data_IF_840190548529
#
_entry.id   IF_840190548529
#
_cell.length_a   1.000
_cell.length_b   1.000
_cell.length_c   1.000
_cell.angle_alpha   90.00
_cell.angle_beta   90.00
_cell.angle_gamma   90.00
#
_symmetry.space_group_name_H-M   'P 1'
#
loop_
_entity.id
_entity.type
_entity.pdbx_description
1 polymer ?
2 polymer ?
3 polymer ?
#
# COMPACT_ATOMS: atom_id res chain seq x y z
N UNK A 22 23.37 12.40 -1.31
CA UNK A 22 24.51 12.28 -2.26
C UNK A 22 24.23 11.04 -3.08
N UNK A 23 24.71 9.90 -2.60
CA UNK A 23 24.45 8.60 -3.22
C UNK A 23 23.04 8.10 -2.99
N UNK A 24 22.22 8.92 -2.35
CA UNK A 24 20.83 8.53 -2.11
C UNK A 24 20.18 8.21 -3.45
N UNK A 25 20.31 9.14 -4.39
CA UNK A 25 19.84 8.96 -5.76
C UNK A 25 20.57 7.80 -6.43
N UNK A 26 21.89 7.92 -6.48
CA UNK A 26 22.73 6.91 -7.10
C UNK A 26 22.23 5.50 -6.77
N UNK A 27 22.05 5.22 -5.47
CA UNK A 27 21.54 3.95 -5.00
C UNK A 27 20.14 3.67 -5.47
N UNK A 28 19.31 4.72 -5.51
CA UNK A 28 17.94 4.57 -6.01
C UNK A 28 17.92 4.18 -7.49
N UNK A 29 18.72 4.87 -8.30
CA UNK A 29 18.75 4.61 -9.73
C UNK A 29 18.79 3.11 -9.99
N UNK A 30 19.73 2.44 -9.34
CA UNK A 30 19.93 1.02 -9.48
C UNK A 30 18.62 0.27 -9.30
N UNK A 31 17.84 0.65 -8.29
CA UNK A 31 16.57 -0.01 -8.01
C UNK A 31 15.64 -0.03 -9.22
N UNK A 32 15.39 1.13 -9.81
CA UNK A 32 14.52 1.24 -10.97
C UNK A 32 14.88 0.17 -12.01
N UNK A 33 16.13 0.21 -12.49
CA UNK A 33 16.64 -0.80 -13.41
C UNK A 33 16.41 -2.20 -12.84
N UNK A 34 16.90 -2.43 -11.62
CA UNK A 34 16.84 -3.74 -10.98
C UNK A 34 15.42 -4.27 -11.02
N UNK A 35 14.47 -3.47 -10.56
CA UNK A 35 13.09 -3.92 -10.55
C UNK A 35 12.66 -4.33 -11.94
N UNK A 36 12.87 -3.45 -12.91
CA UNK A 36 12.51 -3.75 -14.28
C UNK A 36 13.02 -5.14 -14.62
N UNK A 37 14.28 -5.39 -14.29
CA UNK A 37 14.93 -6.67 -14.55
C UNK A 37 14.22 -7.84 -13.89
N UNK A 38 13.72 -7.62 -12.68
CA UNK A 38 13.03 -8.67 -11.94
C UNK A 38 11.69 -9.01 -12.58
N UNK A 39 10.92 -7.98 -12.90
CA UNK A 39 9.61 -8.17 -13.50
C UNK A 39 9.76 -8.91 -14.83
N UNK A 40 10.72 -8.49 -15.66
CA UNK A 40 11.05 -9.24 -16.88
C UNK A 40 11.24 -10.73 -16.57
N UNK A 41 12.12 -11.02 -15.63
CA UNK A 41 12.36 -12.39 -15.20
C UNK A 41 11.06 -13.08 -14.82
N UNK A 42 10.24 -12.44 -13.99
CA UNK A 42 8.95 -13.03 -13.65
C UNK A 42 8.20 -13.43 -14.90
N UNK A 43 8.23 -12.56 -15.90
CA UNK A 43 7.55 -12.83 -17.14
C UNK A 43 8.08 -14.13 -17.75
N UNK A 44 9.39 -14.23 -17.88
CA UNK A 44 10.04 -15.45 -18.40
C UNK A 44 9.57 -16.65 -17.58
N UNK A 45 9.58 -16.49 -16.25
CA UNK A 45 9.12 -17.54 -15.32
C UNK A 45 7.68 -17.95 -15.64
N UNK A 46 6.81 -16.96 -15.86
CA UNK A 46 5.43 -17.25 -16.18
C UNK A 46 5.34 -18.02 -17.47
N UNK A 47 6.16 -17.64 -18.45
CA UNK A 47 6.15 -18.29 -19.76
C UNK A 47 6.45 -19.78 -19.69
N UNK A 48 7.49 -20.13 -18.93
CA UNK A 48 7.84 -21.53 -18.71
C UNK A 48 7.07 -22.14 -17.55
N UNK A 49 5.93 -21.55 -17.22
CA UNK A 49 4.98 -22.16 -16.32
C UNK A 49 5.24 -22.07 -14.83
N UNK A 50 6.47 -21.75 -14.43
CA UNK A 50 6.86 -21.82 -13.02
C UNK A 50 5.79 -21.35 -12.06
N UNK A 51 5.25 -20.14 -12.31
CA UNK A 51 4.16 -19.61 -11.50
C UNK A 51 2.80 -19.68 -12.21
N UNK A 52 1.74 -19.82 -11.43
CA UNK A 52 0.41 -19.75 -11.98
C UNK A 52 0.16 -18.38 -12.59
N UNK A 53 -0.76 -18.34 -13.54
CA UNK A 53 -1.01 -17.21 -14.41
C UNK A 53 -1.46 -15.97 -13.64
N UNK A 54 -1.76 -16.17 -12.37
CA UNK A 54 -2.28 -15.11 -11.55
C UNK A 54 -1.28 -14.61 -10.54
N UNK A 55 -0.60 -15.54 -9.86
CA UNK A 55 0.43 -15.16 -8.91
C UNK A 55 1.30 -14.09 -9.54
N UNK A 56 1.43 -14.15 -10.87
CA UNK A 56 2.25 -13.20 -11.59
C UNK A 56 1.73 -11.79 -11.37
N UNK A 57 0.43 -11.63 -11.62
CA UNK A 57 -0.21 -10.33 -11.47
C UNK A 57 0.07 -9.72 -10.10
N UNK A 58 -0.29 -10.46 -9.04
CA UNK A 58 -0.06 -10.05 -7.66
C UNK A 58 1.38 -9.66 -7.46
N UNK A 59 2.31 -10.59 -7.62
CA UNK A 59 3.70 -10.26 -7.42
C UNK A 59 4.17 -9.13 -8.32
N UNK A 60 3.74 -9.16 -9.58
CA UNK A 60 4.09 -8.12 -10.54
C UNK A 60 3.66 -6.73 -10.12
N UNK A 61 2.38 -6.55 -9.86
CA UNK A 61 1.86 -5.27 -9.41
C UNK A 61 2.61 -4.78 -8.20
N UNK A 62 2.75 -5.63 -7.19
CA UNK A 62 3.45 -5.26 -5.96
C UNK A 62 4.85 -4.74 -6.25
N UNK A 63 5.48 -5.26 -7.32
CA UNK A 63 6.78 -4.77 -7.76
C UNK A 63 6.65 -3.44 -8.46
N UNK A 64 5.81 -3.41 -9.48
CA UNK A 64 5.58 -2.18 -10.25
C UNK A 64 5.26 -1.03 -9.33
N UNK A 65 4.19 -1.17 -8.56
CA UNK A 65 3.85 -0.19 -7.54
C UNK A 65 5.12 0.30 -6.85
N UNK A 66 5.94 -0.62 -6.34
CA UNK A 66 7.18 -0.25 -5.67
C UNK A 66 7.96 0.62 -6.61
N UNK A 67 8.17 0.12 -7.83
CA UNK A 67 8.95 0.85 -8.81
C UNK A 67 8.47 2.30 -8.96
N UNK A 68 7.18 2.47 -9.24
CA UNK A 68 6.66 3.79 -9.45
C UNK A 68 7.21 4.71 -8.39
N UNK A 69 7.06 4.33 -7.13
CA UNK A 69 7.48 5.19 -6.03
C UNK A 69 8.94 5.54 -6.20
N UNK A 70 9.76 4.56 -6.54
CA UNK A 70 11.15 4.83 -6.78
C UNK A 70 11.27 5.85 -7.89
N UNK A 71 10.73 5.53 -9.07
CA UNK A 71 10.86 6.47 -10.18
C UNK A 71 10.44 7.88 -9.78
N UNK A 72 9.24 8.00 -9.24
CA UNK A 72 8.69 9.29 -8.82
C UNK A 72 9.58 9.93 -7.78
N UNK A 73 10.11 9.12 -6.90
CA UNK A 73 11.02 9.59 -5.88
C UNK A 73 12.21 10.30 -6.52
N UNK A 74 12.67 9.81 -7.67
CA UNK A 74 13.74 10.46 -8.39
C UNK A 74 13.29 11.82 -8.91
N UNK A 75 12.06 11.90 -9.41
CA UNK A 75 11.52 13.14 -9.92
C UNK A 75 11.68 14.21 -8.89
N UNK A 76 11.37 13.88 -7.64
CA UNK A 76 11.64 14.79 -6.54
C UNK A 76 13.08 15.31 -6.63
N UNK A 77 14.06 14.40 -6.74
CA UNK A 77 15.45 14.81 -6.76
C UNK A 77 15.85 15.44 -8.09
N UNK A 78 15.53 14.76 -9.19
CA UNK A 78 15.90 15.20 -10.54
C UNK A 78 15.13 16.43 -11.02
N UNK A 79 14.08 16.80 -10.31
CA UNK A 79 13.46 18.10 -10.51
C UNK A 79 14.34 19.09 -9.79
N UNK A 80 14.99 18.73 -8.81
N UNK B 31 15.51 12.70 0.58
CA UNK B 31 14.29 12.91 1.35
C UNK B 31 13.09 12.24 0.67
N UNK B 32 12.60 11.14 1.26
CA UNK B 32 11.53 10.35 0.63
C UNK B 32 10.26 11.17 0.50
N UNK B 33 9.45 11.15 1.55
CA UNK B 33 8.26 11.97 1.61
C UNK B 33 8.67 13.35 2.02
N UNK B 34 8.19 14.33 1.26
CA UNK B 34 8.31 15.71 1.67
C UNK B 34 7.47 15.93 2.94
N UNK B 35 8.08 16.48 3.98
CA UNK B 35 7.36 16.73 5.22
C UNK B 35 6.35 17.86 5.10
N UNK B 36 5.87 18.09 3.87
CA UNK B 36 4.77 19.02 3.62
C UNK B 36 3.95 18.52 2.45
N UNK B 37 3.78 17.20 2.41
CA UNK B 37 3.01 16.54 1.38
C UNK B 37 1.66 16.13 1.98
N UNK B 38 0.58 16.63 1.38
CA UNK B 38 -0.75 16.48 1.99
C UNK B 38 -1.04 15.03 2.36
N UNK B 39 -1.68 14.84 3.51
CA UNK B 39 -2.18 13.53 3.88
C UNK B 39 -2.99 13.00 2.72
N UNK B 40 -3.76 13.89 2.11
CA UNK B 40 -4.56 13.54 0.96
C UNK B 40 -3.69 13.34 -0.27
N UNK B 41 -2.60 14.08 -0.37
CA UNK B 41 -1.65 13.86 -1.47
C UNK B 41 -0.96 12.51 -1.35
N UNK B 42 -0.48 12.17 -0.17
CA UNK B 42 0.15 10.88 0.08
C UNK B 42 -0.74 9.79 -0.47
N UNK B 43 -2.05 9.94 -0.29
CA UNK B 43 -3.01 8.99 -0.82
C UNK B 43 -3.04 9.03 -2.35
N UNK B 44 -2.78 10.20 -2.92
CA UNK B 44 -2.80 10.34 -4.36
C UNK B 44 -1.58 9.67 -5.01
N UNK B 45 -0.39 9.90 -4.48
CA UNK B 45 0.78 9.15 -4.96
C UNK B 45 0.44 7.66 -4.94
N UNK B 46 0.10 7.16 -3.75
CA UNK B 46 -0.25 5.76 -3.57
C UNK B 46 -1.16 5.29 -4.69
N UNK B 47 -2.13 6.13 -5.05
CA UNK B 47 -3.02 5.85 -6.18
C UNK B 47 -2.28 5.67 -7.51
N UNK B 48 -1.45 6.63 -7.86
CA UNK B 48 -0.71 6.56 -9.11
C UNK B 48 0.11 5.29 -9.16
N UNK B 49 0.78 4.99 -8.05
CA UNK B 49 1.57 3.77 -7.89
C UNK B 49 0.78 2.56 -8.32
N UNK B 50 -0.54 2.64 -8.13
CA UNK B 50 -1.46 1.61 -8.57
C UNK B 50 -1.75 1.69 -10.06
N UNK B 51 -2.11 2.86 -10.54
CA UNK B 51 -2.34 3.08 -11.96
C UNK B 51 -1.13 2.56 -12.72
N UNK B 52 0.05 3.07 -12.37
CA UNK B 52 1.29 2.54 -12.90
C UNK B 52 1.22 1.04 -12.84
N UNK B 53 1.20 0.48 -11.62
CA UNK B 53 1.17 -0.96 -11.44
C UNK B 53 0.32 -1.65 -12.48
N UNK B 54 -0.85 -1.10 -12.77
CA UNK B 54 -1.71 -1.74 -13.76
C UNK B 54 -1.01 -1.72 -15.10
N UNK B 55 -0.71 -0.53 -15.58
CA UNK B 55 -0.20 -0.35 -16.94
C UNK B 55 0.93 -1.32 -17.25
N UNK B 56 2.03 -1.22 -16.52
CA UNK B 56 3.18 -2.02 -16.86
C UNK B 56 2.84 -3.51 -16.77
N UNK B 57 2.05 -3.88 -15.78
CA UNK B 57 1.68 -5.27 -15.61
C UNK B 57 0.88 -5.74 -16.81
N UNK B 58 -0.19 -5.03 -17.12
CA UNK B 58 -1.03 -5.39 -18.25
C UNK B 58 -0.14 -5.68 -19.43
N UNK B 59 0.67 -4.71 -19.82
CA UNK B 59 1.46 -4.85 -21.03
C UNK B 59 2.08 -6.23 -21.11
N UNK B 60 2.66 -6.72 -20.03
CA UNK B 60 3.17 -8.07 -20.03
C UNK B 60 2.09 -9.10 -20.32
N UNK B 61 1.04 -9.10 -19.51
CA UNK B 61 -0.02 -10.07 -19.68
C UNK B 61 -0.27 -10.26 -21.15
N UNK B 62 -0.57 -9.16 -21.82
CA UNK B 62 -0.86 -9.19 -23.24
C UNK B 62 0.22 -9.91 -24.05
N UNK B 63 1.46 -9.49 -23.87
CA UNK B 63 2.56 -10.13 -24.57
C UNK B 63 2.50 -11.61 -24.32
N UNK B 64 2.42 -12.01 -23.05
CA UNK B 64 2.37 -13.43 -22.71
C UNK B 64 1.31 -14.18 -23.51
N UNK B 65 0.18 -13.53 -23.74
CA UNK B 65 -0.91 -14.14 -24.48
C UNK B 65 -0.63 -14.27 -25.96
N UNK B 66 0.17 -13.37 -26.49
CA UNK B 66 0.57 -13.44 -27.89
C UNK B 66 1.74 -14.41 -28.09
N UNK B 67 2.16 -15.03 -26.99
CA UNK B 67 3.14 -16.11 -27.03
C UNK B 67 2.57 -17.34 -26.38
N UNK B 68 1.24 -17.42 -26.34
CA UNK B 68 0.51 -18.60 -25.89
C UNK B 68 0.74 -18.95 -24.41
N UNK B 69 1.83 -18.44 -23.83
CA UNK B 69 2.20 -18.77 -22.46
C UNK B 69 0.96 -18.90 -21.59
N UNK B 70 0.09 -17.90 -21.67
CA UNK B 70 -1.21 -17.93 -21.02
C UNK B 70 -2.25 -18.29 -22.06
N UNK B 71 -3.30 -18.98 -21.65
CA UNK B 71 -4.30 -19.35 -22.64
C UNK B 71 -5.57 -18.55 -22.50
N UNK B 72 -6.19 -18.32 -23.66
CA UNK B 72 -7.41 -17.55 -23.81
C UNK B 72 -8.34 -17.54 -22.61
N UNK B 73 -8.84 -18.72 -22.22
CA UNK B 73 -9.67 -18.84 -21.01
C UNK B 73 -9.16 -17.87 -19.93
N UNK B 74 -7.92 -18.11 -19.49
CA UNK B 74 -7.28 -17.28 -18.50
C UNK B 74 -7.33 -15.82 -18.93
N UNK B 75 -6.72 -15.51 -20.07
CA UNK B 75 -6.42 -14.13 -20.47
C UNK B 75 -7.60 -13.16 -20.38
N UNK B 76 -8.75 -13.56 -20.90
CA UNK B 76 -9.85 -12.61 -21.07
C UNK B 76 -10.48 -12.16 -19.76
N UNK B 77 -10.53 -13.06 -18.79
CA UNK B 77 -10.99 -12.72 -17.45
C UNK B 77 -10.04 -11.69 -16.91
N UNK B 78 -8.84 -12.14 -16.58
CA UNK B 78 -7.82 -11.29 -16.00
C UNK B 78 -7.72 -9.90 -16.64
N UNK B 79 -7.61 -9.84 -17.97
CA UNK B 79 -7.51 -8.55 -18.66
C UNK B 79 -8.73 -7.70 -18.37
N UNK B 80 -9.89 -8.23 -18.72
CA UNK B 80 -11.15 -7.55 -18.47
C UNK B 80 -11.11 -6.97 -17.05
N UNK B 81 -10.74 -7.83 -16.09
CA UNK B 81 -10.63 -7.45 -14.69
C UNK B 81 -9.76 -6.23 -14.56
N UNK B 82 -8.54 -6.30 -15.08
CA UNK B 82 -7.64 -5.15 -15.02
C UNK B 82 -8.30 -3.91 -15.60
N UNK B 83 -8.74 -4.03 -16.85
CA UNK B 83 -9.27 -2.88 -17.57
C UNK B 83 -10.37 -2.21 -16.77
N UNK B 84 -11.11 -3.02 -16.02
CA UNK B 84 -12.13 -2.50 -15.13
C UNK B 84 -11.44 -1.71 -14.01
N UNK B 85 -10.56 -2.39 -13.27
CA UNK B 85 -9.88 -1.78 -12.13
C UNK B 85 -9.40 -0.38 -12.48
N UNK B 86 -8.67 -0.26 -13.59
CA UNK B 86 -8.15 1.01 -14.07
C UNK B 86 -9.21 2.12 -13.97
N UNK B 87 -10.26 2.01 -14.78
CA UNK B 87 -11.29 3.03 -14.89
C UNK B 87 -11.74 3.51 -13.51
N UNK B 88 -11.73 2.60 -12.55
CA UNK B 88 -12.09 2.90 -11.19
C UNK B 88 -11.12 3.88 -10.54
N UNK B 89 -9.82 3.61 -10.64
CA UNK B 89 -8.82 4.48 -10.03
C UNK B 89 -8.96 5.94 -10.46
N UNK B 90 -9.12 6.16 -11.75
CA UNK B 90 -9.35 7.49 -12.26
C UNK B 90 -10.67 8.00 -11.74
N UNK B 91 -11.73 7.22 -11.93
CA UNK B 91 -13.06 7.66 -11.52
C UNK B 91 -13.31 7.51 -10.01
N UNK B 92 -12.23 7.59 -9.25
CA UNK B 92 -12.30 7.69 -7.81
C UNK B 92 -12.82 9.08 -7.44
N UNK B 93 -13.18 9.28 -6.16
CA UNK B 93 -13.67 10.58 -5.70
C UNK B 93 -12.65 11.67 -5.95
N UNK B 94 -11.44 11.49 -5.44
CA UNK B 94 -10.38 12.44 -5.75
C UNK B 94 -9.82 12.18 -7.12
N UNK B 95 -10.58 12.63 -8.12
CA UNK B 95 -10.27 12.48 -9.54
C UNK B 95 -9.50 13.68 -10.08
N UNK B 96 -9.89 14.87 -9.64
CA UNK B 96 -9.28 16.15 -10.08
C UNK B 96 -7.76 16.04 -10.10
N UNK B 97 -7.19 15.80 -8.92
CA UNK B 97 -5.73 15.71 -8.69
C UNK B 97 -5.02 14.71 -9.59
N UNK B 98 -5.72 13.62 -9.89
CA UNK B 98 -5.25 12.67 -10.86
C UNK B 98 -4.94 13.42 -12.17
N UNK B 99 -5.95 13.65 -12.99
CA UNK B 99 -5.74 14.39 -14.22
C UNK B 99 -4.87 15.60 -13.95
N UNK B 100 -5.00 16.18 -12.75
CA UNK B 100 -4.29 17.41 -12.39
C UNK B 100 -2.77 17.26 -12.60
N UNK B 101 -2.02 16.84 -11.59
CA UNK B 101 -0.57 16.79 -11.79
C UNK B 101 -0.14 15.62 -12.68
N UNK B 102 -1.11 14.78 -13.06
CA UNK B 102 -0.81 13.56 -13.84
C UNK B 102 -1.90 13.23 -14.87
N UNK B 103 -1.93 14.08 -15.90
CA UNK B 103 -3.00 14.17 -16.89
C UNK B 103 -3.31 12.95 -17.74
N UNK B 104 -4.00 13.26 -18.85
CA UNK B 104 -4.51 12.30 -19.82
C UNK B 104 -3.46 11.29 -20.18
N UNK B 105 -3.92 10.05 -20.33
CA UNK B 105 -3.07 8.89 -20.08
C UNK B 105 -1.92 8.62 -21.04
N UNK B 106 -2.20 8.49 -22.34
CA UNK B 106 -1.09 8.35 -23.27
C UNK B 106 0.06 9.26 -22.85
N UNK B 107 -0.28 10.49 -22.47
CA UNK B 107 0.68 11.43 -21.93
C UNK B 107 1.45 10.86 -20.74
N UNK B 108 0.75 10.64 -19.62
CA UNK B 108 1.37 10.13 -18.39
C UNK B 108 2.30 8.95 -18.61
N UNK B 109 2.17 8.31 -19.77
CA UNK B 109 3.02 7.18 -20.10
C UNK B 109 4.44 7.65 -20.48
N UNK B 110 4.54 8.93 -20.84
CA UNK B 110 5.79 9.54 -21.31
C UNK B 110 6.48 10.25 -20.17
N UNK B 111 5.70 11.06 -19.46
CA UNK B 111 6.16 11.75 -18.25
C UNK B 111 7.08 10.85 -17.45
N UNK B 112 6.74 9.57 -17.47
CA UNK B 112 7.49 8.56 -16.77
C UNK B 112 8.09 7.62 -17.78
N UNK B 113 9.37 7.31 -17.60
CA UNK B 113 10.02 6.40 -18.49
C UNK B 113 9.36 5.06 -18.35
N UNK B 114 8.47 4.79 -19.30
CA UNK B 114 7.58 3.65 -19.29
C UNK B 114 7.46 3.21 -20.72
N UNK B 115 7.81 1.95 -21.02
CA UNK B 115 7.62 1.47 -22.38
C UNK B 115 6.55 0.38 -22.41
N UNK B 116 5.50 0.56 -23.21
CA UNK B 116 4.40 -0.42 -23.25
C UNK B 116 3.53 -0.41 -24.51
N UNK B 117 4.19 -0.53 -25.67
CA UNK B 117 3.56 -0.38 -27.00
C UNK B 117 2.30 -1.22 -27.19
N UNK B 118 2.18 -2.32 -26.46
CA UNK B 118 0.96 -3.11 -26.46
C UNK B 118 -0.08 -2.45 -25.61
N UNK B 119 0.27 -2.30 -24.33
CA UNK B 119 -0.62 -1.76 -23.33
C UNK B 119 -1.42 -0.59 -23.89
N UNK B 120 -0.71 0.40 -24.41
CA UNK B 120 -1.34 1.64 -24.83
C UNK B 120 -2.47 1.40 -25.83
N UNK B 121 -2.43 0.27 -26.55
CA UNK B 121 -3.53 -0.11 -27.45
C UNK B 121 -4.60 -0.89 -26.71
N UNK B 122 -4.19 -1.74 -25.77
CA UNK B 122 -5.16 -2.47 -24.99
C UNK B 122 -5.92 -1.54 -24.07
N UNK B 123 -5.32 -0.41 -23.74
CA UNK B 123 -6.00 0.52 -22.88
C UNK B 123 -6.98 1.35 -23.70
N UNK B 124 -6.46 2.17 -24.61
CA UNK B 124 -7.29 3.09 -25.39
C UNK B 124 -8.42 2.41 -26.12
N UNK B 125 -8.29 1.11 -26.34
CA UNK B 125 -9.42 0.28 -26.72
C UNK B 125 -9.83 -0.49 -25.46
N UNK B 126 -11.07 -0.29 -25.01
CA UNK B 126 -11.52 -0.84 -23.73
C UNK B 126 -12.11 -2.25 -23.76
N UNK B 127 -11.44 -3.15 -24.47
CA UNK B 127 -11.88 -4.54 -24.66
C UNK B 127 -10.72 -5.41 -25.10
N UNK B 128 -10.66 -6.66 -24.62
CA UNK B 128 -9.49 -7.54 -24.80
C UNK B 128 -9.40 -8.37 -26.11
N UNK B 129 -10.34 -9.30 -26.32
CA UNK B 129 -10.31 -10.22 -27.46
C UNK B 129 -10.73 -9.56 -28.76
N UNK B 130 -11.80 -8.76 -28.72
CA UNK B 130 -12.35 -8.04 -29.88
C UNK B 130 -12.63 -8.97 -31.09
N UNK B 131 -12.70 -10.19 -30.94
N UNK C 11 54.11 7.97 -6.83
CA UNK C 11 53.12 9.06 -6.56
C UNK C 11 52.36 9.46 -7.82
N UNK C 12 53.04 9.34 -8.96
CA UNK C 12 52.46 9.72 -10.24
C UNK C 12 51.83 8.51 -10.93
N UNK C 13 52.58 7.41 -10.95
CA UNK C 13 52.16 6.15 -11.58
C UNK C 13 51.13 5.42 -10.74
N UNK C 14 51.54 5.02 -9.54
CA UNK C 14 50.63 4.47 -8.54
C UNK C 14 49.26 5.16 -8.63
N UNK C 15 49.27 6.47 -8.85
CA UNK C 15 48.04 7.26 -9.04
C UNK C 15 47.21 6.77 -10.22
N UNK C 16 47.65 7.07 -11.45
CA UNK C 16 46.95 6.65 -12.67
C UNK C 16 46.78 5.12 -12.72
N UNK C 17 47.44 4.42 -11.81
CA UNK C 17 47.31 2.98 -11.73
C UNK C 17 46.36 2.46 -10.64
N UNK C 18 45.96 3.36 -9.74
CA UNK C 18 44.82 3.12 -8.86
C UNK C 18 43.54 2.98 -9.67
N UNK C 19 43.47 3.68 -10.80
CA UNK C 19 42.35 3.63 -11.75
C UNK C 19 42.20 2.27 -12.39
N UNK C 20 43.30 1.77 -12.97
CA UNK C 20 43.30 0.43 -13.49
C UNK C 20 43.01 -0.50 -12.31
N UNK C 21 43.66 -0.22 -11.17
CA UNK C 21 43.56 -1.07 -9.97
C UNK C 21 42.15 -1.54 -9.65
N UNK C 22 41.20 -0.61 -9.62
CA UNK C 22 39.83 -0.98 -9.38
C UNK C 22 39.15 -1.50 -10.62
N UNK C 23 39.31 -0.77 -11.74
CA UNK C 23 38.53 -1.03 -12.94
C UNK C 23 38.46 -2.52 -13.28
N UNK C 24 39.53 -3.25 -12.96
CA UNK C 24 39.57 -4.69 -13.22
C UNK C 24 38.78 -5.54 -12.21
N UNK C 25 38.92 -5.26 -10.92
CA UNK C 25 38.27 -6.07 -9.89
C UNK C 25 36.75 -5.89 -9.86
N UNK C 26 36.29 -4.65 -10.09
CA UNK C 26 34.86 -4.38 -10.23
C UNK C 26 34.30 -5.14 -11.42
N UNK C 27 34.98 -5.01 -12.55
CA UNK C 27 34.65 -5.77 -13.74
C UNK C 27 34.20 -7.17 -13.37
N UNK C 28 35.02 -7.88 -12.60
CA UNK C 28 34.79 -9.27 -12.22
C UNK C 28 33.48 -9.50 -11.48
N UNK C 29 33.26 -8.69 -10.43
CA UNK C 29 32.03 -8.74 -9.67
C UNK C 29 30.84 -8.69 -10.62
N UNK C 30 30.83 -7.67 -11.48
CA UNK C 30 29.80 -7.53 -12.49
C UNK C 30 29.60 -8.84 -13.26
N UNK C 31 30.68 -9.34 -13.88
CA UNK C 31 30.60 -10.64 -14.53
C UNK C 31 29.97 -11.62 -13.57
N UNK C 32 30.56 -11.74 -12.39
CA UNK C 32 30.10 -12.63 -11.33
C UNK C 32 28.59 -12.53 -11.02
N UNK C 33 28.09 -11.29 -10.96
CA UNK C 33 26.71 -11.09 -10.57
C UNK C 33 25.73 -11.51 -11.66
N UNK C 34 25.92 -10.98 -12.87
CA UNK C 34 25.10 -11.38 -14.01
C UNK C 34 25.11 -12.91 -14.14
N UNK C 35 26.32 -13.47 -14.12
CA UNK C 35 26.57 -14.92 -14.06
C UNK C 35 25.67 -15.62 -13.06
N UNK C 36 25.59 -15.03 -11.87
CA UNK C 36 24.81 -15.57 -10.77
C UNK C 36 23.32 -15.63 -11.07
N UNK C 37 22.77 -14.50 -11.51
CA UNK C 37 21.35 -14.37 -11.78
C UNK C 37 20.86 -15.34 -12.85
N UNK C 38 21.75 -15.70 -13.78
CA UNK C 38 21.43 -16.71 -14.76
C UNK C 38 21.33 -18.08 -14.09
N UNK C 39 22.29 -18.40 -13.22
CA UNK C 39 22.28 -19.65 -12.49
C UNK C 39 21.07 -19.68 -11.57
N UNK C 40 20.87 -18.60 -10.86
CA UNK C 40 19.73 -18.47 -9.98
C UNK C 40 18.41 -18.65 -10.71
N UNK C 41 18.34 -18.21 -11.96
CA UNK C 41 17.17 -18.49 -12.78
C UNK C 41 17.02 -19.98 -13.02
N UNK C 42 18.13 -20.67 -13.29
CA UNK C 42 18.09 -22.12 -13.48
C UNK C 42 17.64 -22.83 -12.20
N UNK C 43 17.99 -22.27 -11.04
CA UNK C 43 17.47 -22.80 -9.78
C UNK C 43 16.02 -22.34 -9.66
N UNK C 44 15.15 -23.12 -10.28
CA UNK C 44 13.73 -22.83 -10.33
C UNK C 44 12.94 -24.12 -10.15
N UNK C 45 12.46 -24.33 -8.93
CA UNK C 45 11.83 -25.61 -8.60
C UNK C 45 10.32 -25.56 -8.36
N UNK C 46 9.86 -26.52 -7.57
CA UNK C 46 8.43 -26.77 -7.38
C UNK C 46 7.81 -25.70 -6.48
N UNK C 47 8.39 -24.49 -6.53
CA UNK C 47 8.00 -23.42 -5.63
C UNK C 47 6.47 -23.19 -5.66
N UNK C 48 5.77 -23.93 -4.82
CA UNK C 48 4.38 -23.67 -4.52
C UNK C 48 4.35 -22.90 -3.22
N UNK C 49 5.45 -23.02 -2.49
CA UNK C 49 5.70 -22.21 -1.31
C UNK C 49 5.80 -20.75 -1.71
N UNK C 50 4.66 -20.05 -1.68
CA UNK C 50 4.63 -18.60 -1.93
C UNK C 50 5.48 -17.89 -0.90
N UNK C 51 5.73 -18.58 0.21
CA UNK C 51 6.68 -18.13 1.22
C UNK C 51 8.08 -18.09 0.63
N UNK C 52 8.43 -19.14 -0.12
CA UNK C 52 9.76 -19.27 -0.69
C UNK C 52 9.92 -18.53 -2.01
N UNK C 53 8.84 -18.46 -2.78
CA UNK C 53 8.87 -17.66 -4.00
C UNK C 53 9.23 -16.21 -3.68
N UNK C 54 8.68 -15.71 -2.59
CA UNK C 54 8.98 -14.37 -2.12
C UNK C 54 10.46 -14.23 -1.74
N UNK C 55 11.01 -15.29 -1.15
CA UNK C 55 12.40 -15.29 -0.74
C UNK C 55 13.30 -15.36 -1.94
N UNK C 56 12.79 -15.96 -3.02
CA UNK C 56 13.48 -15.99 -4.31
C UNK C 56 13.52 -14.61 -4.98
N UNK C 57 12.33 -14.02 -5.09
CA UNK C 57 12.15 -12.65 -5.51
C UNK C 57 13.09 -11.74 -4.73
N UNK C 58 12.81 -11.58 -3.43
CA UNK C 58 13.63 -10.76 -2.54
C UNK C 58 15.08 -10.84 -2.98
N UNK C 59 15.59 -12.05 -3.15
CA UNK C 59 16.99 -12.24 -3.41
C UNK C 59 17.42 -11.85 -4.80
N UNK C 60 16.62 -12.20 -5.80
CA UNK C 60 16.89 -11.80 -7.18
C UNK C 60 16.94 -10.27 -7.26
N UNK C 61 15.88 -9.63 -6.76
CA UNK C 61 15.80 -8.16 -6.65
C UNK C 61 17.06 -7.62 -5.99
N UNK C 62 17.19 -7.90 -4.70
CA UNK C 62 18.39 -7.65 -3.92
C UNK C 62 19.64 -7.76 -4.79
N UNK C 63 19.84 -8.91 -5.42
CA UNK C 63 21.00 -9.11 -6.29
C UNK C 63 21.08 -8.08 -7.39
N UNK C 64 20.10 -8.07 -8.28
CA UNK C 64 20.09 -7.17 -9.41
C UNK C 64 20.43 -5.74 -9.01
N UNK C 65 19.91 -5.31 -7.86
CA UNK C 65 20.23 -3.99 -7.35
C UNK C 65 21.72 -3.85 -7.34
N UNK C 66 22.40 -4.79 -6.70
CA UNK C 66 23.85 -4.73 -6.62
C UNK C 66 24.53 -4.70 -8.00
N UNK C 67 23.97 -5.40 -8.98
CA UNK C 67 24.55 -5.41 -10.32
C UNK C 67 24.56 -4.00 -10.89
N UNK C 68 23.38 -3.45 -11.12
CA UNK C 68 23.27 -2.16 -11.75
C UNK C 68 24.12 -1.11 -11.04
N UNK C 69 24.01 -1.09 -9.71
CA UNK C 69 24.79 -0.20 -8.87
C UNK C 69 26.26 -0.20 -9.28
N UNK C 70 26.83 -1.38 -9.46
CA UNK C 70 28.21 -1.50 -9.90
C UNK C 70 28.32 -0.99 -11.32
N UNK C 71 27.67 -1.69 -12.24
CA UNK C 71 27.65 -1.29 -13.63
C UNK C 71 27.67 0.22 -13.72
N UNK C 72 26.77 0.86 -12.99
CA UNK C 72 26.68 2.31 -12.96
C UNK C 72 28.05 3.00 -12.92
N UNK C 73 28.85 2.69 -11.90
CA UNK C 73 30.12 3.37 -11.73
C UNK C 73 30.76 3.74 -13.05
N UNK C 74 31.08 2.71 -13.83
CA UNK C 74 31.73 2.89 -15.13
C UNK C 74 30.73 3.42 -16.14
N UNK C 75 29.69 2.80 -16.33
N UNK D 22 -2.86 17.15 29.40
CA UNK D 22 -1.45 17.59 29.60
C UNK D 22 -0.52 16.55 29.00
N UNK D 23 0.14 15.82 29.90
CA UNK D 23 0.80 14.57 29.57
C UNK D 23 -0.20 13.72 28.84
N UNK D 24 -1.43 13.68 29.37
CA UNK D 24 -2.55 12.98 28.78
C UNK D 24 -2.57 13.19 27.28
N UNK D 25 -2.79 14.45 26.87
CA UNK D 25 -2.88 14.81 25.47
C UNK D 25 -1.71 14.21 24.72
N UNK D 26 -0.51 14.56 25.18
CA UNK D 26 0.73 14.05 24.60
C UNK D 26 0.71 12.54 24.34
N UNK D 27 0.23 11.77 25.32
CA UNK D 27 0.15 10.32 25.21
C UNK D 27 -0.95 9.85 24.26
N UNK D 28 -2.08 10.55 24.27
CA UNK D 28 -3.18 10.19 23.39
C UNK D 28 -2.80 10.36 21.93
N UNK D 29 -2.17 11.48 21.60
CA UNK D 29 -1.80 11.78 20.23
C UNK D 29 -1.15 10.56 19.59
N UNK D 30 -0.15 10.02 20.29
CA UNK D 30 0.56 8.84 19.85
C UNK D 30 -0.42 7.73 19.42
N UNK D 31 -1.43 7.47 20.24
CA UNK D 31 -2.40 6.43 19.94
C UNK D 31 -3.00 6.58 18.55
N UNK D 32 -3.54 7.76 18.25
CA UNK D 32 -4.18 8.01 16.96
C UNK D 32 -3.28 7.55 15.82
N UNK D 33 -2.07 8.09 15.79
CA UNK D 33 -1.08 7.65 14.81
C UNK D 33 -0.88 6.14 14.88
N UNK D 34 -0.54 5.65 16.07
CA UNK D 34 -0.28 4.24 16.27
C UNK D 34 -1.38 3.35 15.68
N UNK D 35 -2.63 3.59 16.06
CA UNK D 35 -3.72 2.77 15.54
C UNK D 35 -3.66 2.79 14.03
N UNK D 36 -3.63 3.99 13.45
CA UNK D 36 -3.60 4.13 12.00
C UNK D 36 -2.57 3.17 11.44
N UNK D 37 -1.38 3.21 12.03
CA UNK D 37 -0.29 2.34 11.61
C UNK D 37 -0.64 0.85 11.70
N UNK D 38 -1.39 0.49 12.74
CA UNK D 38 -1.74 -0.90 12.95
C UNK D 38 -2.71 -1.35 11.86
N UNK D 39 -3.73 -0.53 11.63
CA UNK D 39 -4.75 -0.87 10.66
C UNK D 39 -4.11 -1.06 9.29
N UNK D 40 -3.26 -0.12 8.90
CA UNK D 40 -2.48 -0.27 7.68
C UNK D 40 -1.83 -1.66 7.65
N UNK D 41 -1.11 -2.00 8.71
CA UNK D 41 -0.44 -3.28 8.81
C UNK D 41 -1.42 -4.43 8.60
N UNK D 42 -2.57 -4.38 9.28
CA UNK D 42 -3.61 -5.38 9.04
C UNK D 42 -3.93 -5.49 7.57
N UNK D 43 -4.01 -4.35 6.92
CA UNK D 43 -4.27 -4.33 5.49
C UNK D 43 -3.21 -5.12 4.73
N UNK D 44 -1.95 -4.74 4.92
CA UNK D 44 -0.80 -5.49 4.37
C UNK D 44 -0.93 -7.00 4.67
N UNK D 45 -1.22 -7.32 5.93
CA UNK D 45 -1.47 -8.69 6.36
C UNK D 45 -2.57 -9.32 5.51
N UNK D 46 -3.68 -8.61 5.31
CA UNK D 46 -4.76 -9.16 4.53
C UNK D 46 -4.33 -9.46 3.12
N UNK D 47 -3.55 -8.55 2.55
CA UNK D 47 -3.11 -8.68 1.17
C UNK D 47 -2.31 -9.95 0.91
N UNK D 48 -1.33 -10.21 1.78
CA UNK D 48 -0.54 -11.43 1.73
C UNK D 48 -1.25 -12.57 2.47
N UNK D 49 -2.57 -12.40 2.64
CA UNK D 49 -3.46 -13.49 3.02
C UNK D 49 -3.21 -14.19 4.34
N UNK D 50 -2.21 -13.77 5.09
CA UNK D 50 -1.97 -14.37 6.41
C UNK D 50 -3.13 -14.10 7.38
N UNK D 51 -4.21 -13.50 6.85
CA UNK D 51 -5.44 -13.29 7.60
C UNK D 51 -6.61 -13.33 6.64
N UNK D 52 -7.65 -14.10 6.99
CA UNK D 52 -8.89 -14.21 6.22
C UNK D 52 -9.50 -12.85 5.85
N UNK D 53 -10.48 -12.87 4.95
CA UNK D 53 -11.00 -11.66 4.31
C UNK D 53 -12.03 -10.97 5.20
N UNK D 54 -12.44 -11.67 6.24
CA UNK D 54 -13.45 -11.17 7.13
C UNK D 54 -12.87 -10.81 8.47
N UNK D 55 -11.99 -11.65 8.98
CA UNK D 55 -11.37 -11.39 10.27
C UNK D 55 -10.86 -9.98 10.26
N UNK D 56 -10.47 -9.53 9.07
CA UNK D 56 -9.99 -8.17 8.90
C UNK D 56 -11.03 -7.13 9.31
N UNK D 57 -12.24 -7.26 8.76
CA UNK D 57 -13.34 -6.36 9.08
C UNK D 57 -13.55 -6.25 10.58
N UNK D 58 -13.79 -7.39 11.23
CA UNK D 58 -13.96 -7.44 12.67
C UNK D 58 -12.84 -6.72 13.37
N UNK D 59 -11.63 -7.25 13.28
CA UNK D 59 -10.54 -6.61 13.96
C UNK D 59 -10.36 -5.16 13.56
N UNK D 60 -10.49 -4.87 12.27
CA UNK D 60 -10.37 -3.49 11.76
C UNK D 60 -11.32 -2.53 12.46
N UNK D 61 -12.61 -2.83 12.34
CA UNK D 61 -13.63 -1.99 12.93
C UNK D 61 -13.31 -1.74 14.39
N UNK D 62 -13.09 -2.81 15.15
CA UNK D 62 -12.82 -2.69 16.58
C UNK D 62 -11.66 -1.76 16.84
N UNK D 63 -10.72 -1.70 15.91
CA UNK D 63 -9.63 -0.75 16.00
C UNK D 63 -10.15 0.65 15.73
N UNK D 64 -10.71 0.83 14.54
CA UNK D 64 -11.24 2.14 14.11
C UNK D 64 -12.13 2.74 15.18
N UNK D 65 -13.19 2.02 15.52
CA UNK D 65 -14.04 2.41 16.61
C UNK D 65 -13.19 2.98 17.74
N UNK D 66 -12.19 2.23 18.19
CA UNK D 66 -11.33 2.68 19.27
C UNK D 66 -10.77 4.02 18.87
N UNK D 67 -10.17 4.07 17.68
CA UNK D 67 -9.54 5.29 17.18
C UNK D 67 -10.47 6.49 17.28
N UNK D 68 -11.65 6.39 16.70
CA UNK D 68 -12.59 7.48 16.74
C UNK D 68 -12.60 8.09 18.14
N UNK D 69 -12.83 7.26 19.14
CA UNK D 69 -12.95 7.74 20.51
C UNK D 69 -11.74 8.55 20.89
N UNK D 70 -10.55 8.04 20.54
CA UNK D 70 -9.33 8.77 20.81
C UNK D 70 -9.38 10.11 20.10
N UNK D 71 -9.56 10.09 18.78
CA UNK D 71 -9.57 11.34 18.07
C UNK D 71 -10.54 12.33 18.70
N UNK D 72 -11.80 11.92 18.83
CA UNK D 72 -12.87 12.76 19.38
C UNK D 72 -12.48 13.25 20.75
N UNK D 73 -11.83 12.39 21.52
CA UNK D 73 -11.38 12.72 22.86
C UNK D 73 -10.41 13.90 22.83
N UNK D 74 -9.62 13.99 21.77
CA UNK D 74 -8.73 15.12 21.58
C UNK D 74 -9.53 16.39 21.32
N UNK D 75 -10.56 16.28 20.50
CA UNK D 75 -11.43 17.41 20.22
C UNK D 75 -11.85 18.05 21.52
N UNK D 76 -12.26 17.22 22.48
CA UNK D 76 -12.57 17.69 23.80
C UNK D 76 -11.44 18.58 24.27
N UNK D 77 -10.20 18.10 24.20
CA UNK D 77 -9.06 18.86 24.72
C UNK D 77 -8.66 20.07 23.88
N UNK D 78 -8.42 19.89 22.58
CA UNK D 78 -7.91 21.01 21.80
C UNK D 78 -9.01 21.98 21.39
N UNK D 79 -10.22 21.76 21.91
CA UNK D 79 -11.31 22.71 21.75
C UNK D 79 -10.89 24.13 22.15
N UNK D 80 -10.70 24.39 23.47
CA UNK D 80 -10.35 25.75 23.91
C UNK D 80 -9.29 26.40 23.01
N UNK D 81 -9.55 27.64 22.61
CA UNK D 81 -8.77 28.35 21.58
C UNK D 81 -8.22 27.37 20.54
N UNK D 82 -8.99 26.88 19.71
N UNK E 30 -7.12 17.37 30.35
CA UNK E 30 -6.79 16.07 31.01
C UNK E 30 -8.01 15.09 30.96
N UNK E 31 -9.23 15.59 31.26
CA UNK E 31 -10.34 14.67 31.56
C UNK E 31 -10.92 13.96 30.35
N UNK E 32 -11.22 12.67 30.54
CA UNK E 32 -11.75 11.76 29.50
C UNK E 32 -13.19 12.12 29.19
N UNK E 33 -13.31 13.18 28.39
CA UNK E 33 -14.45 14.11 28.41
C UNK E 33 -14.81 14.58 29.85
N UNK E 34 -15.99 15.18 29.99
CA UNK E 34 -16.52 15.64 31.27
C UNK E 34 -17.20 14.49 31.98
N UNK E 35 -18.10 14.79 32.90
CA UNK E 35 -18.95 13.75 33.51
C UNK E 35 -20.42 14.09 33.35
N UNK E 36 -20.69 15.37 33.16
CA UNK E 36 -21.99 15.85 32.79
C UNK E 36 -22.19 15.58 31.31
N UNK E 37 -22.30 14.29 30.96
CA UNK E 37 -22.59 13.86 29.59
C UNK E 37 -23.83 12.96 29.53
N UNK E 38 -24.82 13.31 28.71
CA UNK E 38 -26.12 12.61 28.69
C UNK E 38 -25.95 11.17 28.30
N UNK E 39 -26.55 10.27 29.06
CA UNK E 39 -26.56 8.88 28.66
C UNK E 39 -27.62 8.68 27.60
N UNK E 40 -27.89 9.76 26.89
CA UNK E 40 -28.38 9.67 25.54
C UNK E 40 -27.27 10.18 24.59
N UNK E 41 -26.55 11.21 25.00
CA UNK E 41 -25.40 11.67 24.22
C UNK E 41 -24.32 10.61 24.16
N UNK E 42 -23.96 10.04 25.32
CA UNK E 42 -22.96 8.99 25.39
C UNK E 42 -23.28 7.93 24.34
N UNK E 43 -24.57 7.63 24.20
CA UNK E 43 -25.01 6.67 23.20
C UNK E 43 -24.79 7.20 21.80
N UNK E 44 -24.87 8.51 21.64
CA UNK E 44 -24.63 9.11 20.34
C UNK E 44 -23.15 9.06 19.91
N UNK E 45 -22.23 9.44 20.80
CA UNK E 45 -20.81 9.30 20.50
C UNK E 45 -20.61 7.87 20.04
N UNK E 46 -20.96 6.91 20.90
CA UNK E 46 -20.79 5.48 20.59
C UNK E 46 -21.23 5.17 19.17
N UNK E 47 -22.35 5.78 18.76
CA UNK E 47 -22.86 5.63 17.40
C UNK E 47 -21.88 6.14 16.36
N UNK E 48 -21.42 7.37 16.51
CA UNK E 48 -20.46 7.93 15.57
C UNK E 48 -19.26 7.02 15.42
N UNK E 49 -18.70 6.62 16.57
CA UNK E 49 -17.59 5.69 16.63
C UNK E 49 -17.81 4.53 15.71
N UNK E 50 -19.08 4.18 15.52
CA UNK E 50 -19.44 3.12 14.58
C UNK E 50 -19.45 3.63 13.15
N UNK E 51 -20.12 4.76 12.94
CA UNK E 51 -20.20 5.31 11.61
C UNK E 51 -18.79 5.44 11.13
N UNK E 52 -17.95 6.08 11.94
CA UNK E 52 -16.52 6.17 11.63
C UNK E 52 -16.00 4.80 11.26
N UNK E 53 -16.07 3.87 12.21
CA UNK E 53 -15.57 2.53 12.00
C UNK E 53 -15.92 2.01 10.64
N UNK E 54 -17.17 2.20 10.19
CA UNK E 54 -17.52 1.74 8.86
C UNK E 54 -16.63 2.42 7.83
N UNK E 55 -16.70 3.75 7.79
CA UNK E 55 -16.09 4.51 6.74
C UNK E 55 -14.65 4.08 6.52
N UNK E 56 -13.81 4.27 7.52
CA UNK E 56 -12.40 4.00 7.33
C UNK E 56 -12.18 2.53 6.95
N UNK E 57 -12.98 1.63 7.50
CA UNK E 57 -12.82 0.22 7.20
C UNK E 57 -13.16 -0.02 5.74
N UNK E 58 -14.34 0.43 5.34
CA UNK E 58 -14.79 0.22 3.97
C UNK E 58 -13.68 0.59 3.02
N UNK E 59 -13.26 1.85 3.09
CA UNK E 59 -12.24 2.36 2.20
C UNK E 59 -11.16 1.29 1.96
N UNK E 60 -10.67 0.66 3.02
CA UNK E 60 -9.68 -0.37 2.85
C UNK E 60 -10.22 -1.49 2.00
N UNK E 61 -11.33 -2.09 2.43
CA UNK E 61 -11.91 -3.23 1.70
C UNK E 61 -11.80 -3.00 0.20
N UNK E 62 -12.36 -1.87 -0.22
CA UNK E 62 -12.37 -1.50 -1.60
C UNK E 62 -10.98 -1.54 -2.20
N UNK E 63 -10.03 -0.84 -1.59
CA UNK E 63 -8.66 -0.87 -2.06
C UNK E 63 -8.21 -2.31 -2.25
N UNK E 64 -8.37 -3.12 -1.20
CA UNK E 64 -7.92 -4.52 -1.23
C UNK E 64 -8.44 -5.18 -2.48
N UNK E 65 -9.68 -4.87 -2.83
CA UNK E 65 -10.34 -5.48 -3.97
C UNK E 65 -9.77 -5.02 -5.31
N UNK E 66 -9.27 -3.80 -5.33
CA UNK E 66 -8.64 -3.26 -6.51
C UNK E 66 -7.19 -3.69 -6.56
N UNK E 67 -6.80 -4.52 -5.60
CA UNK E 67 -5.52 -5.21 -5.66
C UNK E 67 -5.70 -6.72 -5.56
N UNK E 68 -6.91 -7.19 -5.91
CA UNK E 68 -7.21 -8.60 -6.00
C UNK E 68 -7.12 -9.33 -4.68
N UNK E 69 -6.38 -8.76 -3.73
CA UNK E 69 -6.17 -9.40 -2.44
C UNK E 69 -7.41 -10.17 -2.01
N UNK E 70 -8.57 -9.52 -2.10
CA UNK E 70 -9.86 -10.14 -1.83
C UNK E 70 -10.52 -10.41 -3.18
N UNK E 71 -11.30 -11.48 -3.26
CA UNK E 71 -11.91 -11.79 -4.54
C UNK E 71 -13.40 -11.54 -4.60
N UNK E 72 -13.81 -11.07 -5.77
CA UNK E 72 -15.17 -10.65 -6.07
C UNK E 72 -16.23 -11.29 -5.20
N UNK E 73 -16.30 -12.63 -5.25
CA UNK E 73 -17.25 -13.40 -4.44
C UNK E 73 -17.32 -12.76 -3.06
N UNK E 74 -16.18 -12.75 -2.38
CA UNK E 74 -16.10 -12.16 -1.06
C UNK E 74 -16.60 -10.71 -1.07
N UNK E 75 -15.93 -9.87 -1.85
CA UNK E 75 -16.10 -8.41 -1.80
C UNK E 75 -17.57 -7.97 -1.79
N UNK E 76 -18.36 -8.46 -2.74
CA UNK E 76 -19.65 -7.87 -2.98
C UNK E 76 -20.61 -8.08 -1.81
N UNK E 77 -20.52 -9.24 -1.18
CA UNK E 77 -21.32 -9.50 0.02
C UNK E 77 -20.94 -8.50 1.08
N UNK E 78 -19.73 -8.65 1.60
CA UNK E 78 -19.22 -7.78 2.65
C UNK E 78 -19.51 -6.29 2.42
N UNK E 79 -19.22 -5.78 1.22
CA UNK E 79 -19.47 -4.36 0.96
C UNK E 79 -20.95 -4.08 1.10
N UNK E 80 -21.77 -4.76 0.30
CA UNK E 80 -23.21 -4.59 0.35
C UNK E 80 -23.68 -4.56 1.80
N UNK E 81 -23.18 -5.50 2.59
CA UNK E 81 -23.47 -5.59 4.02
C UNK E 81 -23.13 -4.29 4.70
N UNK E 82 -21.88 -3.84 4.58
CA UNK E 82 -21.50 -2.57 5.18
C UNK E 82 -22.45 -1.47 4.77
N UNK E 83 -22.56 -1.27 3.46
CA UNK E 83 -23.34 -0.17 2.92
C UNK E 83 -24.73 -0.16 3.52
N UNK E 84 -25.24 -1.35 3.80
CA UNK E 84 -26.53 -1.48 4.45
C UNK E 84 -26.41 -0.97 5.87
N UNK E 85 -25.48 -1.55 6.63
CA UNK E 85 -25.28 -1.18 8.02
C UNK E 85 -25.30 0.34 8.19
N UNK E 86 -24.47 1.02 7.40
CA UNK E 86 -24.39 2.48 7.42
C UNK E 86 -25.76 3.14 7.49
N UNK E 87 -26.53 3.01 6.41
CA UNK E 87 -27.86 3.63 6.30
C UNK E 87 -28.69 3.48 7.55
N UNK E 88 -28.52 2.34 8.20
CA UNK E 88 -29.18 2.04 9.44
C UNK E 88 -28.75 3.00 10.54
N UNK E 89 -27.45 3.17 10.74
CA UNK E 89 -26.96 4.02 11.81
C UNK E 89 -27.56 5.41 11.74
N UNK E 90 -27.58 5.98 10.55
CA UNK E 90 -28.17 7.30 10.38
C UNK E 90 -29.66 7.24 10.61
N UNK E 91 -30.34 6.28 9.99
CA UNK E 91 -31.78 6.18 10.10
C UNK E 91 -32.24 5.44 11.36
N UNK E 92 -31.42 5.56 12.41
CA UNK E 92 -31.77 5.14 13.75
C UNK E 92 -32.83 6.10 14.31
N UNK E 93 -33.42 5.75 15.46
CA UNK E 93 -34.43 6.63 16.06
C UNK E 93 -33.83 7.98 16.37
N UNK E 94 -32.78 8.01 17.18
CA UNK E 94 -32.10 9.27 17.42
C UNK E 94 -31.25 9.66 16.21
N UNK E 95 -31.94 10.20 15.21
CA UNK E 95 -31.34 10.61 13.95
C UNK E 95 -30.95 12.08 13.99
N UNK E 96 -31.83 12.89 14.56
CA UNK E 96 -31.65 14.35 14.65
C UNK E 96 -30.23 14.67 15.05
N UNK E 97 -29.84 14.22 16.24
CA UNK E 97 -28.54 14.50 16.84
C UNK E 97 -27.37 14.15 15.94
N UNK E 98 -27.54 13.08 15.19
CA UNK E 98 -26.57 12.69 14.18
C UNK E 98 -26.31 13.88 13.25
N UNK E 99 -27.18 14.06 12.27
CA UNK E 99 -27.03 15.19 11.40
C UNK E 99 -26.72 16.42 12.22
N UNK E 100 -27.26 16.49 13.45
CA UNK E 100 -27.13 17.70 14.29
C UNK E 100 -25.67 18.09 14.50
N UNK E 101 -24.99 17.55 15.53
CA UNK E 101 -23.61 17.99 15.75
C UNK E 101 -22.65 17.37 14.76
N UNK E 102 -23.17 16.49 13.90
CA UNK E 102 -22.32 15.78 12.94
C UNK E 102 -23.02 15.53 11.60
N UNK E 103 -23.09 16.61 10.81
CA UNK E 103 -23.88 16.70 9.57
C UNK E 103 -23.41 15.80 8.41
N UNK E 104 -23.48 16.35 7.19
CA UNK E 104 -23.26 15.63 5.92
C UNK E 104 -21.97 14.84 5.79
N UNK E 105 -21.97 13.86 4.89
CA UNK E 105 -20.81 12.97 4.67
C UNK E 105 -19.50 13.73 4.51
N UNK E 106 -19.48 14.64 3.54
CA UNK E 106 -18.31 15.43 3.26
C UNK E 106 -17.68 15.89 4.57
N UNK E 107 -18.44 16.68 5.33
CA UNK E 107 -17.96 17.27 6.58
C UNK E 107 -17.28 16.25 7.49
N UNK E 108 -17.98 15.15 7.73
CA UNK E 108 -17.54 14.13 8.66
C UNK E 108 -16.23 13.55 8.23
N UNK E 109 -16.06 13.45 6.92
CA UNK E 109 -14.84 12.91 6.34
C UNK E 109 -13.66 13.87 6.56
N UNK E 110 -13.96 15.14 6.79
CA UNK E 110 -12.92 16.14 7.00
C UNK E 110 -12.66 16.48 8.46
N UNK E 111 -13.61 16.16 9.33
CA UNK E 111 -13.47 16.50 10.74
C UNK E 111 -12.43 15.66 11.44
N UNK E 112 -12.21 14.45 10.94
CA UNK E 112 -11.02 13.69 11.34
C UNK E 112 -9.88 13.94 10.38
N UNK E 113 -10.26 14.28 9.15
CA UNK E 113 -9.42 14.13 7.97
C UNK E 113 -9.16 12.67 7.80
N UNK E 114 -10.23 11.95 7.51
CA UNK E 114 -10.09 10.58 7.14
C UNK E 114 -9.75 10.55 5.67
N UNK E 115 -8.46 10.68 5.37
CA UNK E 115 -8.01 10.55 4.02
C UNK E 115 -8.68 9.27 3.57
N UNK E 116 -9.65 9.42 2.67
CA UNK E 116 -10.40 8.29 2.13
C UNK E 116 -10.56 8.34 0.62
N UNK E 117 -10.85 9.52 0.09
CA UNK E 117 -10.97 9.76 -1.37
C UNK E 117 -11.71 8.67 -2.16
N UNK E 118 -12.29 7.71 -1.46
CA UNK E 118 -12.66 6.48 -2.11
C UNK E 118 -13.94 5.87 -1.57
N UNK E 119 -13.91 5.46 -0.30
CA UNK E 119 -15.10 5.00 0.40
C UNK E 119 -16.19 6.03 0.12
N UNK E 120 -15.74 7.28 0.11
CA UNK E 120 -16.56 8.42 -0.15
C UNK E 120 -17.46 8.15 -1.33
N UNK E 121 -16.91 7.55 -2.38
CA UNK E 121 -17.65 7.35 -3.63
C UNK E 121 -18.78 6.31 -3.55
N UNK E 122 -18.62 5.31 -2.69
CA UNK E 122 -19.68 4.33 -2.49
C UNK E 122 -20.90 5.05 -1.95
N UNK E 123 -20.68 5.79 -0.87
CA UNK E 123 -21.70 6.63 -0.24
C UNK E 123 -22.18 7.76 -1.15
N UNK E 124 -21.58 7.87 -2.34
CA UNK E 124 -22.03 8.85 -3.31
C UNK E 124 -22.77 8.13 -4.43
N UNK E 125 -23.01 6.84 -4.21
CA UNK E 125 -23.87 6.02 -5.08
C UNK E 125 -24.03 4.67 -4.37
N UNK E 126 -24.89 4.65 -3.36
CA UNK E 126 -25.02 3.49 -2.46
C UNK E 126 -25.12 2.09 -3.06
N UNK E 127 -24.00 1.59 -3.57
CA UNK E 127 -23.84 0.22 -4.09
C UNK E 127 -22.41 -0.02 -4.57
N UNK E 128 -21.91 -1.27 -4.44
CA UNK E 128 -20.73 -1.65 -5.23
C UNK E 128 -21.12 -1.87 -6.70
N UNK E 129 -20.17 -1.74 -7.63
CA UNK E 129 -20.49 -2.09 -9.03
C UNK E 129 -19.95 -3.46 -9.41
N UNK E 130 -20.80 -4.21 -10.10
CA UNK E 130 -20.50 -5.59 -10.51
C UNK E 130 -19.94 -6.43 -9.34
N UNK E 131 -20.15 -6.11 -8.16
N UNK F 22 21.66 11.77 26.00
CA UNK F 22 20.28 11.31 26.33
C UNK F 22 19.43 11.24 25.07
N UNK F 23 19.55 12.28 24.24
CA UNK F 23 18.75 12.42 23.03
C UNK F 23 18.98 11.29 22.03
N UNK F 24 20.24 10.95 21.76
CA UNK F 24 20.54 9.95 20.74
C UNK F 24 20.23 8.51 21.20
N UNK F 25 19.99 8.34 22.50
CA UNK F 25 19.51 7.06 23.00
C UNK F 25 18.07 6.91 22.55
N UNK F 26 17.30 7.99 22.67
CA UNK F 26 15.94 8.06 22.13
C UNK F 26 15.94 7.91 20.61
N UNK F 27 17.02 8.37 19.99
CA UNK F 27 17.25 8.11 18.58
C UNK F 27 17.29 6.60 18.38
N UNK F 28 18.16 5.94 19.13
CA UNK F 28 18.37 4.49 19.04
C UNK F 28 17.11 3.68 19.31
N UNK F 29 16.42 3.96 20.42
CA UNK F 29 15.14 3.34 20.75
C UNK F 29 14.19 3.39 19.58
N UNK F 30 13.97 4.60 19.07
CA UNK F 30 13.18 4.80 17.87
C UNK F 30 13.61 3.85 16.75
N UNK F 31 14.87 3.94 16.32
CA UNK F 31 15.38 2.98 15.34
C UNK F 31 14.97 1.56 15.76
N UNK F 32 15.37 1.17 16.96
CA UNK F 32 15.07 -0.13 17.55
C UNK F 32 13.61 -0.53 17.42
N UNK F 33 12.71 0.40 17.72
CA UNK F 33 11.29 0.08 17.74
C UNK F 33 10.75 -0.16 16.33
N UNK F 34 10.92 0.80 15.43
CA UNK F 34 10.49 0.63 14.05
C UNK F 34 11.08 -0.68 13.51
N UNK F 35 12.36 -0.88 13.77
CA UNK F 35 13.09 -2.11 13.44
C UNK F 35 12.32 -3.35 13.91
N UNK F 36 11.85 -3.29 15.15
CA UNK F 36 11.14 -4.36 15.78
C UNK F 36 9.87 -4.73 15.03
N UNK F 37 9.03 -3.74 14.80
CA UNK F 37 7.72 -3.90 14.17
C UNK F 37 7.81 -4.53 12.81
N UNK F 38 8.90 -4.25 12.10
CA UNK F 38 9.15 -4.87 10.82
C UNK F 38 9.42 -6.37 11.02
N UNK F 39 10.27 -6.69 12.01
CA UNK F 39 10.57 -8.08 12.32
C UNK F 39 9.31 -8.77 12.82
N UNK F 40 8.61 -8.11 13.74
CA UNK F 40 7.37 -8.63 14.25
C UNK F 40 6.34 -8.89 13.16
N UNK F 41 6.36 -8.08 12.11
CA UNK F 41 5.52 -8.35 10.95
C UNK F 41 5.96 -9.63 10.26
N UNK F 42 7.27 -9.84 10.14
CA UNK F 42 7.79 -11.09 9.55
C UNK F 42 7.39 -12.30 10.39
N UNK F 43 7.33 -12.12 11.71
CA UNK F 43 6.78 -13.16 12.58
C UNK F 43 5.27 -13.17 12.39
N UNK F 44 4.85 -13.89 11.34
CA UNK F 44 3.45 -14.01 10.99
C UNK F 44 3.14 -15.45 10.58
N UNK F 45 2.64 -16.22 11.53
CA UNK F 45 2.33 -17.63 11.29
C UNK F 45 0.82 -17.83 11.38
N UNK F 46 0.34 -18.14 12.59
CA UNK F 46 -1.07 -18.48 12.93
C UNK F 46 -2.18 -17.60 12.31
N UNK F 47 -2.90 -18.22 11.38
CA UNK F 47 -4.07 -17.63 10.70
C UNK F 47 -5.36 -18.11 11.42
N UNK F 48 -5.18 -18.62 12.65
CA UNK F 48 -6.19 -19.47 13.30
C UNK F 48 -6.54 -19.06 14.74
N UNK F 49 -5.60 -19.26 15.66
CA UNK F 49 -5.78 -18.90 17.07
C UNK F 49 -6.12 -17.43 17.18
N UNK F 50 -7.42 -17.14 17.11
CA UNK F 50 -7.93 -15.79 17.27
C UNK F 50 -7.58 -15.29 18.66
N UNK F 51 -7.26 -16.24 19.54
CA UNK F 51 -6.70 -15.93 20.86
C UNK F 51 -5.32 -15.30 20.73
N UNK F 52 -4.50 -15.85 19.85
CA UNK F 52 -3.12 -15.38 19.68
C UNK F 52 -3.03 -14.18 18.75
N UNK F 53 -3.90 -14.13 17.75
CA UNK F 53 -3.94 -12.99 16.85
C UNK F 53 -4.18 -11.72 17.65
N UNK F 54 -5.05 -11.82 18.64
CA UNK F 54 -5.34 -10.71 19.53
C UNK F 54 -4.11 -10.34 20.34
N UNK F 55 -3.33 -11.34 20.71
CA UNK F 55 -2.13 -11.12 21.49
C UNK F 55 -1.06 -10.50 20.62
N UNK F 56 -1.11 -10.82 19.33
CA UNK F 56 -0.25 -10.18 18.32
C UNK F 56 -0.59 -8.70 18.11
N UNK F 57 -1.87 -8.44 17.86
CA UNK F 57 -2.45 -7.11 17.81
C UNK F 57 -2.05 -6.34 19.04
N UNK F 58 -2.60 -6.74 20.19
CA UNK F 58 -2.28 -6.08 21.45
C UNK F 58 -0.85 -5.59 21.45
N UNK F 59 0.08 -6.47 21.13
CA UNK F 59 1.48 -6.15 21.23
C UNK F 59 1.97 -5.16 20.19
N UNK F 60 1.56 -5.36 18.93
CA UNK F 60 1.92 -4.43 17.87
C UNK F 60 1.44 -3.04 18.25
N UNK F 61 0.15 -2.94 18.58
CA UNK F 61 -0.46 -1.70 19.05
C UNK F 61 0.39 -1.12 20.17
N UNK F 62 0.41 -1.84 21.29
CA UNK F 62 1.25 -1.53 22.44
C UNK F 62 2.58 -0.93 21.96
N UNK F 63 3.28 -1.66 21.09
CA UNK F 63 4.59 -1.22 20.61
C UNK F 63 4.50 0.13 19.89
N UNK F 64 3.73 0.17 18.82
CA UNK F 64 3.62 1.37 18.00
C UNK F 64 3.36 2.58 18.87
N UNK F 65 2.51 2.42 19.89
CA UNK F 65 2.24 3.50 20.82
C UNK F 65 3.57 4.06 21.31
N UNK F 66 4.44 3.18 21.80
CA UNK F 66 5.72 3.62 22.34
C UNK F 66 6.57 4.31 21.30
N UNK F 67 6.46 3.88 20.04
CA UNK F 67 7.23 4.50 18.96
C UNK F 67 6.87 5.97 18.79
N UNK F 68 5.61 6.22 18.41
CA UNK F 68 5.16 7.58 18.18
C UNK F 68 5.44 8.49 19.38
N UNK F 69 5.09 8.01 20.57
CA UNK F 69 5.36 8.71 21.82
C UNK F 69 6.80 9.26 21.88
N UNK F 70 7.77 8.41 21.57
CA UNK F 70 9.17 8.83 21.52
C UNK F 70 9.34 9.82 20.39
N UNK F 71 9.13 9.35 19.16
CA UNK F 71 9.22 10.19 17.99
C UNK F 71 8.71 11.59 18.30
N UNK F 72 7.55 11.66 18.93
CA UNK F 72 6.94 12.93 19.32
C UNK F 72 7.92 13.92 19.94
N UNK F 73 8.62 13.49 21.00
CA UNK F 73 9.53 14.37 21.75
C UNK F 73 10.19 15.47 20.89
N UNK F 74 11.17 15.09 20.07
CA UNK F 74 11.74 16.08 19.15
C UNK F 74 12.03 15.41 17.81
N UNK F 75 11.86 14.20 17.66
#
# INVERSE_FOLDING_TARGET
MSTSHVDDEDVNSIAVAKTDGLNQLYNLVAQDYALTDTIECLSRMLHRGTIPLDTFVKQGRELARQQFLVRWHIQRITSPLS
MAHHHHHHMQKHNIKLNQNQDISQLFHDEVPLFDNSITSKDKEVIETLSEIYSIVITLDHVEKAYLKDSIDDTQYTNTVDKLLKQFKVYLNSQNKEEINKHFQSIEAFCDTYNITASNAITRLERGIPITAEHAISTTTSAPSGDNKQSSSSDKK
MYVASWQDYHSDFSEKYGDIALKKKLEQNTKKLDEESSQLETTTRSIDSADDLDQFIKNYLDIRTQYHLRREKLATWDKQGNLKY
MSTSHVDDEDVNSIAVAKTDGLNQLYNLVAQDYALTDTIECLSRMLHRGTIPLDTFVKQGRELARQQFLVRWHIQRITSPLS
MAHHHHHHMQKHNIKLNQNQDISQLFHDEVPLFDNSITSKDKEVIETLSEIYSIVITLDHVEKAYLKDSIDDTQYTNTVDKLLKQFKVYLNSQNKEEINKHFQSIEAFCDTYNITASNAITRLERGIPITAEHAISTTTSAPSGDNKQSSSSDKK
MYVASWQDYHSDFSEKYGDIALKKKLEQNTKKLDEESSQLETTTRSIDSADDLDQFIKNYLDIRTQYHLRREKLATWDKQGNLKY
#
